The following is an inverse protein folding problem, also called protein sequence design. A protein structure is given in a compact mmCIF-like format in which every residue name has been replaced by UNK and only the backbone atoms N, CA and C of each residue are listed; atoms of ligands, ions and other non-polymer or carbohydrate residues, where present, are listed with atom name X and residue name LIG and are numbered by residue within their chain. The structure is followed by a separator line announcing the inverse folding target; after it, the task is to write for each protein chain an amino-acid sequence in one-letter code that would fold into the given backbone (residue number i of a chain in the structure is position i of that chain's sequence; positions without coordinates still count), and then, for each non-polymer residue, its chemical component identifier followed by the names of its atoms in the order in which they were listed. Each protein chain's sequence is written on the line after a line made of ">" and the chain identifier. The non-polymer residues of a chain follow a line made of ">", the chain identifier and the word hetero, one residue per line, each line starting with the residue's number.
data_IF_530426582020
#
_entry.id   IF_530426582020
#
_cell.length_a   1.000
_cell.length_b   1.000
_cell.length_c   1.000
_cell.angle_alpha   90.00
_cell.angle_beta   90.00
_cell.angle_gamma   90.00
#
_symmetry.space_group_name_H-M   'P 1'
#
loop_
_entity.id
_entity.type
_entity.pdbx_description
1 polymer ?
#
# COMPACT_ATOMS: atom_id res chain seq x y z
N UNK A 1 5.57 -17.89 -0.57
CA UNK A 1 6.13 -16.54 -0.45
C UNK A 1 5.16 -15.48 -0.49
N UNK A 2 4.22 -15.71 -1.38
CA UNK A 2 3.30 -14.38 -1.40
C UNK A 2 2.25 -14.88 -0.70
N UNK A 3 2.18 -16.01 -0.68
CA UNK A 3 0.87 -16.72 0.41
C UNK A 3 1.21 -16.24 2.01
N UNK A 4 2.43 -16.19 3.12
CA UNK A 4 3.26 -15.92 4.02
C UNK A 4 2.79 -14.49 4.09
N UNK A 5 3.19 -13.74 3.23
CA UNK A 5 3.03 -12.53 3.04
C UNK A 5 1.68 -12.09 3.07
N UNK A 6 1.00 -12.26 2.21
CA UNK A 6 -0.41 -11.99 2.33
C UNK A 6 -1.23 -12.19 3.42
N UNK A 7 -1.24 -13.33 3.99
CA UNK A 7 -1.53 -13.73 5.28
C UNK A 7 -0.86 -12.86 6.59
N UNK A 8 0.01 -12.61 6.63
CA UNK A 8 0.96 -11.10 7.32
C UNK A 8 0.48 -9.87 7.54
N UNK A 9 -0.10 -9.72 6.03
CA UNK A 9 -0.38 -8.59 5.51
C UNK A 9 -1.83 -8.14 6.22
N UNK A 10 -2.74 -9.31 5.95
CA UNK A 10 -4.20 -9.32 6.44
C UNK A 10 -4.34 -9.62 7.82
N UNK A 11 -3.46 -10.09 8.44
CA UNK A 11 -3.36 -10.03 10.03
C UNK A 11 -3.47 -8.48 10.66
N UNK A 12 -2.09 -8.06 9.88
CA UNK A 12 -2.07 -6.59 10.22
C UNK A 12 -3.19 -5.88 10.18
N UNK A 13 -4.05 -5.63 9.67
CA UNK A 13 -5.15 -5.42 9.27
C UNK A 13 -6.52 -5.58 10.05
N UNK A 14 -5.95 -7.11 10.72
CA UNK A 14 -7.17 -7.46 12.03
C UNK A 14 -8.28 -8.33 10.80
N UNK A 15 -7.69 -8.95 9.79
CA UNK A 15 -8.98 -9.04 8.84
C UNK A 15 -8.96 -10.90 9.21
N UNK A 16 -9.59 -11.36 8.97
CA UNK A 16 -9.65 -12.86 8.66
C UNK A 16 -10.02 -13.05 7.82
N UNK A 17 -9.58 -14.40 6.96
CA UNK A 17 -9.49 -15.25 5.85
C UNK A 17 -10.55 -15.09 5.53
N UNK A 18 -12.34 -15.22 6.20
CA UNK A 18 -13.74 -15.03 5.57
C UNK A 18 -14.05 -13.55 4.95
N UNK A 19 -13.27 -12.01 6.04
CA UNK A 19 -12.90 -10.74 5.77
C UNK A 19 -12.37 -10.54 4.27
N UNK A 20 -11.22 -10.98 4.15
CA UNK A 20 -10.56 -11.00 2.84
C UNK A 20 -11.60 -11.52 1.79
N UNK A 21 -11.79 -13.05 1.78
CA UNK A 21 -12.94 -13.58 0.94
C UNK A 21 -13.87 -12.58 0.48
N UNK A 22 -14.36 -12.16 1.58
CA UNK A 22 -15.82 -11.34 0.81
C UNK A 22 -15.59 -9.87 0.22
N UNK A 23 -14.17 -9.02 1.11
CA UNK A 23 -14.01 -7.90 0.45
C UNK A 23 -13.86 -7.94 -1.29
N UNK A 24 -13.08 -9.93 -1.77
CA UNK A 24 -12.62 -9.93 -3.14
C UNK A 24 -13.43 -10.62 -3.70
N UNK A 25 -14.68 -10.32 -3.24
CA UNK A 25 -15.69 -11.13 -4.24
C UNK A 25 -15.16 -13.08 -4.45
N UNK A 26 -14.59 -13.30 -3.25
CA UNK A 26 -13.88 -15.30 -3.95
C UNK A 26 -14.63 -15.69 -2.44
N UNK A 27 -14.42 -16.64 -2.83
CA UNK A 27 -14.94 -17.98 -1.58
C UNK A 27 -13.54 -18.11 -0.84
N UNK A 28 -13.87 -18.34 0.55
CA UNK A 28 -12.53 -18.94 1.46
C UNK A 28 -11.89 -19.69 1.45
N UNK A 29 -11.98 -20.78 0.40
CA UNK A 29 -10.93 -21.62 0.21
C UNK A 29 -9.98 -21.13 -0.71
N UNK A 30 -10.80 -19.85 -1.69
CA UNK A 30 -9.48 -19.80 -2.49
C UNK A 30 -8.44 -18.74 -1.87
N UNK A 31 -8.87 -17.82 -0.89
CA UNK A 31 -8.04 -17.12 0.32
C UNK A 31 -7.11 -17.55 0.88
N UNK A 32 -7.56 -19.15 1.00
CA UNK A 32 -6.77 -20.18 1.44
C UNK A 32 -5.29 -21.04 0.84
N UNK A 33 -5.98 -21.27 -0.35
CA UNK A 33 -5.41 -21.37 -1.25
C UNK A 33 -4.34 -20.51 -1.78
N UNK A 34 -4.34 -19.83 -1.93
CA UNK A 34 -3.59 -18.11 -2.01
C UNK A 34 -2.36 -17.81 -0.60
N UNK A 35 -3.00 -18.25 0.25
CA UNK A 35 -2.08 -18.65 1.45
C UNK A 35 -1.09 -19.55 1.79
N UNK A 36 -1.60 -20.78 0.85
CA UNK A 36 -0.70 -21.93 1.42
C UNK A 36 0.18 -22.28 -0.17
N UNK A 37 0.26 -20.84 -0.89
CA UNK A 37 0.85 -20.74 -2.16
C UNK A 37 0.71 -22.24 -3.15
N UNK A 38 -0.81 -22.30 -2.85
CA UNK A 38 -1.38 -23.76 -3.82
C UNK A 38 -1.38 -23.04 -5.24
N UNK A 39 -2.12 -21.78 -5.32
CA UNK A 39 -2.75 -21.29 -6.62
C UNK A 39 -2.26 -19.87 -5.77
N UNK A 40 -2.22 -18.80 -7.19
CA UNK A 40 -1.54 -17.23 -6.78
C UNK A 40 -3.33 -16.47 -7.46
N UNK A 41 -3.29 -15.39 -7.01
CA UNK A 41 -4.45 -14.28 -7.12
C UNK A 41 -4.65 -14.20 -8.39
N UNK A 42 -5.04 -14.06 -9.48
CA UNK A 42 -4.95 -13.52 -10.67
C UNK A 42 -4.38 -11.96 -10.49
N UNK A 43 -3.67 -11.37 -11.87
CA UNK A 43 -3.43 -9.93 -12.03
C UNK A 43 -4.00 -9.08 -11.10
N UNK A 44 -5.11 -9.10 -11.53
CA UNK A 44 -6.13 -7.94 -10.97
C UNK A 44 -6.64 -8.01 -9.35
N UNK A 45 -6.71 -9.16 -9.23
CA UNK A 45 -6.85 -9.19 -7.39
C UNK A 45 -5.91 -8.68 -6.82
N UNK A 46 -4.69 -9.00 -7.44
CA UNK A 46 -3.04 -9.04 -6.67
C UNK A 46 -3.52 -7.18 -6.91
N UNK A 47 -3.56 -6.68 -7.91
CA UNK A 47 -3.53 -5.00 -7.85
C UNK A 47 -4.44 -4.41 -7.00
N UNK A 48 -5.99 -5.39 -6.85
CA UNK A 48 -7.09 -5.08 -5.85
C UNK A 48 -6.10 -4.52 -4.14
N UNK A 49 -5.51 -6.13 -3.88
CA UNK A 49 -5.04 -6.31 -2.81
C UNK A 49 -4.27 -5.70 -2.54
N UNK A 50 -3.11 -5.33 -3.07
CA UNK A 50 -2.51 -4.00 -3.06
C UNK A 50 -2.96 -2.67 -2.65
N UNK A 51 -4.08 -2.17 -3.53
CA UNK A 51 -4.48 -0.78 -3.54
C UNK A 51 -4.97 -0.56 -1.76
N UNK A 52 -6.07 -2.13 -2.03
CA UNK A 52 -7.09 -2.65 -0.23
C UNK A 52 -5.88 -2.53 1.18
N UNK A 53 -5.09 -2.67 0.81
CA UNK A 53 -3.79 -2.90 2.24
C UNK A 53 -3.03 -1.76 1.91
N UNK A 54 -2.57 -0.87 1.10
CA UNK A 54 -1.49 -0.14 1.28
C UNK A 54 -0.04 -0.83 0.95
N UNK A 55 -0.01 -2.30 0.43
CA UNK A 55 0.98 -2.92 -0.08
C UNK A 55 1.46 -2.92 -1.27
N UNK A 56 3.07 -3.05 -1.12
CA UNK A 56 4.11 -2.79 -2.55
C UNK A 56 3.63 -4.26 -3.27
N UNK A 57 3.28 -4.43 -4.31
CA UNK A 57 3.49 -5.80 -5.00
C UNK A 57 4.89 -6.49 -5.05
N UNK A 58 6.15 -5.85 -5.09
CA UNK A 58 7.25 -6.36 -4.79
C UNK A 58 7.47 -6.85 -3.66
N UNK A 59 7.13 -6.55 -3.00
CA UNK A 59 7.14 -7.24 -0.87
C UNK A 59 6.46 -8.45 -1.34
N UNK A 60 4.73 -8.37 -1.49
CA UNK A 60 4.01 -9.73 -1.85
C UNK A 60 4.85 -10.70 -2.64
N UNK A 61 5.02 -10.08 -3.29
CA UNK A 61 5.96 -11.01 -4.73
C UNK A 61 7.40 -11.41 -4.25
N UNK A 62 8.10 -11.09 -2.93
CA UNK A 62 9.01 -11.48 -2.47
C UNK A 62 10.44 -10.97 -3.39
N UNK A 63 10.27 -10.09 -3.98
CA UNK A 63 11.09 -8.90 -4.67
C UNK A 63 11.83 -8.24 -3.92
N UNK A 64 11.68 -7.85 -2.89
CA UNK A 64 12.15 -6.88 -1.47
C UNK A 64 11.33 -7.68 -0.42
N UNK A 65 12.46 -7.45 0.75
CA UNK A 65 12.07 -7.86 1.66
C UNK A 65 11.68 -6.83 2.88
N UNK A 66 11.93 -6.01 2.43
CA UNK A 66 11.33 -4.73 2.43
C UNK A 66 10.26 -3.75 2.21
N UNK A 67 8.95 -4.08 2.67
CA UNK A 67 7.77 -2.50 2.79
C UNK A 67 8.01 -1.68 3.02
N UNK A 68 7.99 -0.54 1.50
CA UNK A 68 8.51 0.97 1.67
C UNK A 68 6.86 1.42 2.66
N UNK A 69 5.65 0.94 1.84
CA UNK A 69 4.78 1.27 2.31
C UNK A 69 4.05 0.62 4.22
N UNK A 70 4.57 0.17 4.76
CA UNK A 70 4.80 -0.36 5.73
C UNK A 70 5.65 -0.20 6.87
N UNK A 71 6.51 0.86 6.36
CA UNK A 71 7.40 1.81 7.19
C UNK A 71 6.45 2.72 7.18
N UNK A 72 6.14 3.32 5.81
CA UNK A 72 4.94 5.05 5.86
C UNK A 72 3.90 4.54 7.11
N UNK A 73 2.84 3.28 6.71
CA UNK A 73 2.24 3.36 7.96
C UNK A 73 2.54 3.22 9.38
N UNK A 74 4.04 3.23 9.97
CA UNK A 74 4.67 2.96 10.76
C UNK A 74 4.78 4.20 11.60
N UNK A 75 5.60 5.05 10.32
CA UNK A 75 6.04 6.07 10.61
C UNK A 75 4.44 7.38 10.56
N UNK A 76 3.20 6.82 10.03
CA UNK A 76 2.15 7.61 10.18
C UNK A 76 1.19 7.37 11.58
N UNK A 77 1.32 6.32 12.28
CA UNK A 77 0.57 5.80 13.32
C UNK A 77 1.62 6.48 14.67
N UNK A 78 2.57 7.23 14.48
CA UNK A 78 3.12 8.56 15.47
C UNK A 78 2.69 9.75 15.66
N UNK A 79 1.26 9.31 14.74
CA UNK A 79 0.98 11.13 14.56
C UNK A 79 -0.77 10.84 14.58
N UNK A 80 -0.87 12.01 15.44
CA UNK A 80 -2.96 12.12 15.52
C UNK A 80 -3.24 12.61 14.07
N UNK A 81 -4.39 12.10 13.77
CA UNK A 81 -4.96 12.56 12.07
C UNK A 81 -4.98 13.75 12.34
N UNK A 82 -5.23 14.59 13.11
CA UNK A 82 -4.79 16.11 12.73
C UNK A 82 -3.16 16.77 12.36
N UNK A 83 -2.60 15.99 13.10
CA UNK A 83 -0.98 16.29 12.95
C UNK A 83 -0.97 15.63 11.39
N UNK A 84 -1.21 14.46 11.16
CA UNK A 84 -1.17 13.78 9.91
C UNK A 84 -1.63 14.98 8.55
N UNK A 85 -2.66 15.39 8.62
CA UNK A 85 -3.30 16.55 8.08
C UNK A 85 -2.24 17.82 7.87
N UNK A 86 -1.64 17.99 8.94
CA UNK A 86 -0.98 19.43 9.36
C UNK A 86 0.43 18.83 8.09
N UNK A 87 0.68 17.58 8.47
CA UNK A 87 2.10 17.22 7.53
C UNK A 87 1.55 17.17 5.95
N UNK A 88 0.51 16.68 5.27
CA UNK A 88 -0.05 16.59 4.18
C UNK A 88 0.06 18.45 3.70
N UNK A 89 -0.43 19.12 4.44
CA UNK A 89 -1.00 20.25 3.59
C UNK A 89 0.82 21.11 3.68
N UNK A 90 1.89 20.39 4.66
CA UNK A 90 3.17 21.27 4.35
C UNK A 90 3.62 20.68 2.94
N UNK A 91 3.40 18.72 2.76
CA UNK A 91 3.77 18.55 1.76
C UNK A 91 3.75 18.55 0.41
N UNK A 92 2.11 18.97 0.76
CA UNK A 92 1.46 20.20 -0.63
C UNK A 92 2.06 21.27 -0.99
N UNK A 93 2.20 22.27 -0.05
CA UNK A 93 2.88 23.55 0.25
C UNK A 93 4.25 23.19 -0.20
N UNK A 94 5.04 22.49 -0.53
CA UNK A 94 6.36 22.03 -0.60
C UNK A 94 6.78 21.98 -2.20
N UNK A 95 5.40 20.64 -2.22
CA UNK A 95 5.58 20.26 -4.11
C UNK A 95 4.65 21.76 -4.86
N UNK A 96 3.95 22.74 -4.26
CA UNK A 96 3.32 23.97 -5.00
C UNK A 96 4.83 24.80 -5.32
N UNK A 97 5.64 24.79 -4.63
CA UNK A 97 6.46 26.17 -4.22
C UNK A 97 7.55 25.16 -5.31
N UNK A 98 7.67 24.03 -5.65
CA UNK A 98 8.86 23.66 -6.30
C UNK A 98 8.52 23.27 -7.76
N UNK A 99 7.12 23.10 -7.97
CA UNK A 99 6.58 23.42 -9.55
C UNK A 99 6.54 25.16 -9.97
N UNK A 100 6.20 25.98 -8.60
CA UNK A 100 6.24 27.39 -9.40
C UNK A 100 7.91 27.87 -9.38
N UNK A 101 8.70 27.46 -8.90
CA UNK A 101 10.09 27.80 -8.79
C UNK A 101 10.36 27.36 -10.23
N UNK A 102 10.56 26.03 -10.10
CA UNK A 102 10.77 25.57 -11.65
C UNK A 102 10.11 26.17 -12.93
N UNK A 103 8.55 26.51 -12.80
CA UNK A 103 8.27 27.72 -13.66
C UNK A 103 8.71 28.95 -13.93
N UNK A 104 9.31 29.51 -12.93
CA UNK A 104 9.67 30.74 -12.91
C UNK A 104 11.05 30.75 -13.54
N UNK A 105 11.86 29.77 -13.25
CA UNK A 105 13.22 29.52 -13.60
C UNK A 105 13.21 29.13 -15.85
N UNK A 106 12.37 28.40 -15.65
CA UNK A 106 11.90 28.38 -17.19
C UNK A 106 11.52 29.76 -17.90
N UNK A 107 10.92 30.29 -17.35
CA UNK A 107 10.63 31.66 -17.90
C UNK A 107 11.58 32.61 -17.74
N UNK A 108 13.00 32.04 -16.89
CA UNK A 108 13.62 33.20 -16.69
C UNK A 108 14.93 32.92 -18.15
N UNK A 109 14.92 31.79 -18.18
CA UNK A 109 15.90 31.15 -19.70
C UNK A 109 15.34 31.69 -20.94
N UNK A 110 14.05 32.28 -21.03
CA UNK A 110 13.81 33.01 -22.71
C UNK A 110 14.40 34.25 -22.02
#
# INVERSE_FOLDING_TARGET
>A
MLGERLALTRKYFGHTQDDLAEKLSVSIATVRSWERDISSPPHETLVKICRMYCVSSDYLLGLTDVDPTFVSRKWQEQFSPEELEQIREFENYLLWKKRNHTKKNAADRK
#
